data_IF_280657629176
#
_entry.id   IF_280657629176
#
_cell.length_a   1.000
_cell.length_b   1.000
_cell.length_c   1.000
_cell.angle_alpha   90.00
_cell.angle_beta   90.00
_cell.angle_gamma   90.00
#
_symmetry.space_group_name_H-M   'P 1'
#
loop_
_entity.id
_entity.type
_entity.pdbx_description
1 polymer ?
#
# COMPACT_ATOMS: atom_id res chain seq x y z
N UNK A 1 -9.04 6.96 -16.43
CA UNK A 1 -8.33 7.62 -16.02
C UNK A 1 -7.32 6.12 -16.32
N UNK A 2 -5.75 6.42 -17.37
CA UNK A 2 -5.08 5.65 -17.98
C UNK A 2 -3.41 5.71 -17.45
N UNK A 3 -3.61 4.53 -16.35
CA UNK A 3 -2.44 5.01 -15.35
C UNK A 3 -0.90 5.17 -16.04
N UNK A 4 -0.94 4.47 -17.37
CA UNK A 4 0.06 4.32 -18.55
C UNK A 4 -0.37 4.01 -19.49
N UNK A 5 0.20 4.37 -20.77
CA UNK A 5 -0.08 3.90 -22.20
C UNK A 5 -0.39 2.55 -21.86
N UNK A 6 -0.92 2.07 -22.93
CA UNK A 6 -0.87 0.42 -23.08
C UNK A 6 -0.19 -0.52 -23.09
N UNK A 7 0.72 0.03 -23.67
CA UNK A 7 1.93 -0.67 -24.38
C UNK A 7 2.81 -0.73 -23.19
N UNK A 8 3.14 0.28 -21.83
CA UNK A 8 3.46 0.41 -20.77
C UNK A 8 3.00 0.20 -19.54
N UNK A 9 1.52 -0.47 -19.39
CA UNK A 9 1.11 -0.64 -18.80
C UNK A 9 1.21 -2.27 -17.97
N UNK A 10 1.73 -2.57 -16.20
CA UNK A 10 1.83 -3.46 -15.70
C UNK A 10 0.95 -3.20 -15.03
N UNK A 11 -0.12 -4.16 -14.31
CA UNK A 11 -1.28 -4.16 -12.83
C UNK A 11 -0.30 -5.58 -12.04
N UNK A 12 -0.05 -5.01 -11.09
CA UNK A 12 0.93 -5.84 -9.96
C UNK A 12 0.09 -5.69 -9.18
N UNK A 13 -1.14 -5.37 -8.71
CA UNK A 13 -1.89 -5.60 -7.69
C UNK A 13 -3.19 -5.21 -7.56
N UNK A 14 -4.64 -5.79 -6.81
CA UNK A 14 -5.92 -5.93 -6.81
C UNK A 14 -6.23 -5.58 -5.98
N UNK A 15 -7.06 -5.07 -5.14
CA UNK A 15 -7.39 -5.45 -3.64
C UNK A 15 -8.70 -4.46 -3.46
N UNK A 16 -9.77 -4.93 -3.08
CA UNK A 16 -11.05 -4.23 -2.27
C UNK A 16 -10.77 -3.38 -1.16
N UNK A 17 -11.23 -2.20 -1.56
CA UNK A 17 -11.02 -1.38 -0.23
C UNK A 17 -12.48 -0.68 0.58
N UNK A 18 -13.15 -2.04 0.43
CA UNK A 18 -13.96 -1.56 0.91
C UNK A 18 -15.16 -3.16 1.52
N UNK A 19 -16.07 -3.11 2.34
CA UNK A 19 -16.81 -4.34 2.98
C UNK A 19 -17.77 -4.11 1.88
N UNK A 20 -18.50 -3.96 1.08
CA UNK A 20 -19.70 -3.80 0.58
C UNK A 20 -19.32 -3.83 -1.53
N UNK A 21 -18.37 -3.84 -1.99
CA UNK A 21 -17.79 -3.93 -3.27
C UNK A 21 -17.98 -2.82 -3.88
N UNK A 22 -18.03 -1.46 -3.37
CA UNK A 22 -18.12 -0.31 -4.28
C UNK A 22 -16.91 0.02 -4.44
N UNK A 23 -15.79 -0.37 -3.90
CA UNK A 23 -13.92 0.48 -4.55
C UNK A 23 -13.07 -0.78 -4.06
N UNK A 24 -12.59 -0.74 -5.78
CA UNK A 24 -11.26 -1.60 -6.05
C UNK A 24 -10.37 -0.68 -5.67
N UNK A 25 -8.85 -0.97 -5.97
CA UNK A 25 -7.50 -0.53 -5.93
C UNK A 25 -6.88 -1.63 -7.06
N UNK A 26 -6.04 -0.79 -7.49
CA UNK A 26 -5.12 -1.35 -8.86
C UNK A 26 -3.97 -0.57 -8.70
N UNK A 27 -2.66 -1.52 -8.39
CA UNK A 27 -1.18 -0.93 -8.34
C UNK A 27 -0.90 -1.02 -9.50
N UNK A 28 -0.45 0.18 -10.21
CA UNK A 28 -0.18 0.34 -11.85
C UNK A 28 1.57 0.42 -11.84
N UNK A 29 2.37 -0.29 -12.59
CA UNK A 29 3.55 0.17 -12.79
C UNK A 29 4.02 0.57 -14.32
N UNK A 30 4.92 1.10 -14.66
CA UNK A 30 5.19 1.38 -15.43
C UNK A 30 5.99 0.79 -16.50
N UNK A 31 6.71 0.08 -17.52
CA UNK A 31 7.18 -1.08 -18.41
C UNK A 31 8.64 -1.44 -17.44
N UNK A 32 9.46 -0.43 -17.13
CA UNK A 32 10.44 -0.53 -16.48
C UNK A 32 10.73 -0.54 -15.06
N UNK A 33 9.30 -0.08 -14.34
CA UNK A 33 8.80 -0.36 -12.85
C UNK A 33 10.15 0.68 -12.11
N UNK A 34 10.03 1.91 -12.47
CA UNK A 34 10.38 2.62 -11.57
C UNK A 34 9.24 4.20 -11.39
N UNK A 35 8.34 3.49 -12.11
CA UNK A 35 6.89 4.64 -11.83
C UNK A 35 5.71 3.54 -10.99
N UNK A 36 5.07 4.11 -10.36
CA UNK A 36 4.12 3.35 -9.67
C UNK A 36 3.19 4.56 -9.72
N UNK A 37 1.28 4.25 -9.88
CA UNK A 37 0.23 4.47 -9.15
C UNK A 37 -0.72 3.77 -8.94
N UNK A 38 -1.40 4.13 -7.94
CA UNK A 38 -2.57 3.53 -6.98
C UNK A 38 -3.79 3.79 -7.82
N UNK A 39 -4.25 3.59 -8.64
CA UNK A 39 -5.93 3.75 -8.60
C UNK A 39 -7.21 3.53 -8.27
N UNK A 40 -7.56 4.13 -7.69
CA UNK A 40 -9.12 3.56 -7.27
C UNK A 40 -10.28 3.51 -8.38
N UNK A 41 -10.90 2.68 -8.40
CA UNK A 41 -11.72 2.81 -9.31
C UNK A 41 -13.43 2.74 -8.30
N UNK A 42 -13.86 3.43 -8.12
CA UNK A 42 -15.66 3.05 -8.14
C UNK A 42 -16.27 2.74 -8.88
N UNK A 43 -17.04 1.24 -8.54
CA UNK A 43 -17.68 0.37 -9.70
C UNK A 43 -18.82 1.15 -9.77
N UNK A 44 -19.91 1.84 -9.09
CA UNK A 44 -21.25 2.00 -9.69
C UNK A 44 -21.29 2.94 -11.07
N UNK A 45 -20.08 4.10 -10.89
CA UNK A 45 -19.97 4.90 -11.80
C UNK A 45 -18.91 4.99 -12.70
N UNK A 46 -18.18 3.63 -12.43
CA UNK A 46 -16.69 3.18 -13.24
C UNK A 46 -15.49 4.79 -13.43
N UNK A 47 -15.64 5.16 -12.03
CA UNK A 47 -15.22 6.44 -11.90
C UNK A 47 -13.87 5.83 -11.41
N UNK A 48 -12.40 6.00 -12.18
CA UNK A 48 -10.86 5.92 -12.00
C UNK A 48 -10.54 6.82 -11.54
N UNK A 49 -9.81 7.30 -10.10
CA UNK A 49 -8.91 8.50 -9.35
C UNK A 49 -7.32 7.78 -9.08
N UNK A 50 -6.74 8.35 -9.99
CA UNK A 50 -5.35 7.74 -8.81
C UNK A 50 -5.37 8.80 -7.72
N UNK A 51 -4.84 7.93 -6.55
CA UNK A 51 -5.02 8.55 -5.34
C UNK A 51 -3.34 8.48 -4.63
N UNK A 52 -2.40 7.75 -5.26
CA UNK A 52 -1.15 7.61 -4.73
C UNK A 52 -0.26 7.13 -6.23
N UNK A 53 0.77 8.49 -5.98
CA UNK A 53 2.08 8.26 -7.20
C UNK A 53 3.05 7.61 -6.50
N UNK A 54 4.36 7.56 -7.15
CA UNK A 54 5.49 7.54 -6.75
C UNK A 54 6.83 6.99 -8.14
N UNK A 55 8.02 7.71 -7.48
CA UNK A 55 8.73 8.00 -8.41
C UNK A 55 10.01 7.36 -8.10
N UNK A 56 10.70 6.06 -8.28
CA UNK A 56 11.59 5.73 -7.86
C UNK A 56 12.90 5.27 -9.11
N UNK A 57 13.02 6.53 -9.86
CA UNK A 57 13.86 6.49 -10.88
C UNK A 57 15.21 6.15 -10.21
N UNK A 58 15.22 6.61 -9.44
CA UNK A 58 16.83 6.44 -8.41
C UNK A 58 17.12 4.65 -8.27
N UNK A 59 16.39 3.68 -8.72
CA UNK A 59 16.29 2.51 -8.70
C UNK A 59 15.08 1.42 -9.75
N UNK A 60 14.13 0.66 -8.44
CA UNK A 60 13.20 -0.18 -9.19
C UNK A 60 12.29 0.38 -8.14
N UNK A 61 10.31 0.03 -8.52
CA UNK A 61 9.71 -0.57 -7.47
C UNK A 61 9.00 -1.96 -7.46
N UNK A 62 9.58 -2.58 -5.83
CA UNK A 62 8.79 -3.77 -5.64
C UNK A 62 7.79 -3.57 -5.54
N UNK A 63 6.84 -4.68 -5.82
CA UNK A 63 5.75 -4.86 -5.99
C UNK A 63 5.46 -6.11 -4.72
N UNK A 64 5.05 -5.67 -3.44
CA UNK A 64 4.56 -5.98 -1.90
C UNK A 64 3.76 -6.59 -2.15
N UNK A 65 2.51 -6.84 -3.00
CA UNK A 65 1.60 -6.98 -2.63
C UNK A 65 0.81 -6.92 -1.35
N UNK A 66 0.91 -6.13 -0.69
CA UNK A 66 0.59 -6.13 1.00
C UNK A 66 -0.81 -5.35 1.31
N UNK A 67 -1.53 -4.69 0.09
CA UNK A 67 -2.51 -3.81 0.36
C UNK A 67 -3.79 -4.69 0.94
N UNK A 68 -3.72 -4.12 2.32
CA UNK A 68 -5.11 -4.99 2.88
C UNK A 68 -5.97 -3.58 3.94
N UNK A 69 -7.03 -3.66 3.40
CA UNK A 69 -8.67 -2.97 3.87
C UNK A 69 -8.38 -2.79 5.23
N UNK A 70 -8.21 -1.92 6.01
CA UNK A 70 -8.28 -1.63 7.31
C UNK A 70 -9.65 -1.35 7.96
N UNK A 71 -10.53 -0.12 7.33
CA UNK A 71 -11.43 0.56 7.03
C UNK A 71 -11.31 1.97 7.64
N UNK A 72 -12.03 2.37 8.60
CA UNK A 72 -12.34 3.73 9.28
C UNK A 72 -11.74 3.61 10.16
N UNK A 73 -10.73 4.75 10.87
CA UNK A 73 -9.91 4.48 11.94
C UNK A 73 -11.26 5.37 12.65
N UNK A 74 -10.84 4.96 14.09
CA UNK A 74 -11.74 5.97 15.38
C UNK A 74 -11.14 7.87 15.29
N UNK A 75 -12.55 8.91 14.95
CA UNK A 75 -12.54 9.52 14.93
C UNK A 75 -12.00 9.94 12.99
N UNK A 76 -12.08 9.48 12.45
CA UNK A 76 -11.73 9.63 10.85
C UNK A 76 -13.12 9.17 9.88
N UNK A 77 -13.47 10.46 9.09
CA UNK A 77 -14.38 10.39 7.89
C UNK A 77 -14.06 9.18 7.23
N UNK A 78 -12.41 8.88 6.87
CA UNK A 78 -12.48 8.59 5.68
C UNK A 78 -11.63 6.41 5.74
N UNK A 79 -12.43 6.24 4.95
CA UNK A 79 -11.32 4.60 5.58
C UNK A 79 -10.34 4.81 5.00
N UNK A 80 -9.66 3.54 5.34
CA UNK A 80 -7.78 3.33 5.42
C UNK A 80 -7.17 1.98 4.81
N UNK A 81 -6.92 1.76 4.13
CA UNK A 81 -5.88 0.12 3.60
C UNK A 81 -4.42 0.83 4.55
N UNK A 82 -3.90 -0.23 4.61
CA UNK A 82 -2.12 -0.97 4.91
C UNK A 82 -1.65 -1.16 3.61
N UNK A 83 -0.51 -0.70 3.62
CA UNK A 83 0.29 -1.37 2.35
C UNK A 83 1.79 -0.94 3.16
N UNK A 84 2.89 -1.67 2.28
CA UNK A 84 3.97 -1.73 2.70
C UNK A 84 5.17 -0.60 1.58
N UNK A 85 5.58 0.15 2.16
CA UNK A 85 5.88 1.29 0.85
C UNK A 85 7.52 1.28 1.47
N UNK A 86 8.64 1.55 0.69
CA UNK A 86 10.02 2.11 0.31
C UNK A 86 10.24 3.82 0.59
N UNK A 87 9.48 4.58 0.91
CA UNK A 87 9.12 5.93 0.73
C UNK A 87 10.44 6.25 1.25
N UNK A 88 10.96 5.79 2.91
CA UNK A 88 12.03 6.59 3.24
C UNK A 88 13.05 5.80 3.23
N UNK A 89 13.40 4.79 2.08
CA UNK A 89 14.50 4.00 1.66
C UNK A 89 14.55 3.03 2.60
N UNK A 90 13.27 2.27 3.40
CA UNK A 90 13.66 1.27 3.65
C UNK A 90 11.77 0.17 3.97
N UNK A 91 11.27 -0.89 3.83
CA UNK A 91 10.30 -0.88 3.34
C UNK A 91 9.67 -1.25 5.03
N UNK A 92 8.69 -0.32 5.05
CA UNK A 92 8.14 0.37 6.47
C UNK A 92 6.45 -0.11 6.06
N UNK A 93 5.75 -0.07 6.79
CA UNK A 93 3.89 0.06 7.15
C UNK A 93 3.82 1.24 7.27
N UNK A 94 2.87 1.62 6.36
CA UNK A 94 1.51 2.82 6.08
C UNK A 94 0.28 2.90 5.94
N UNK A 95 -0.21 3.46 7.00
CA UNK A 95 -1.95 3.10 6.49
C UNK A 95 -1.95 4.93 5.49
N UNK A 96 -2.51 4.35 4.38
CA UNK A 96 -2.95 5.31 3.36
C UNK A 96 -4.45 5.22 3.39
N UNK A 97 -4.86 6.93 3.36
CA UNK A 97 -6.37 6.92 2.80
C UNK A 97 -7.14 6.35 2.02
N UNK A 98 -8.14 5.43 1.48
CA UNK A 98 -8.74 5.07 0.49
C UNK A 98 -9.16 6.61 -0.30
N UNK A 99 -9.07 7.49 -0.08
CA UNK A 99 -9.45 9.28 -1.01
C UNK A 99 -7.95 9.50 -1.50
N UNK A 100 -7.40 8.83 -0.80
CA UNK A 100 -5.69 9.43 -1.21
C UNK A 100 -5.66 10.98 -0.45
N UNK A 101 -3.97 11.35 -0.30
CA UNK A 101 -3.06 12.17 0.70
C UNK A 101 -2.16 11.35 1.02
N UNK A 102 -1.88 12.14 2.12
CA UNK A 102 -0.81 11.82 3.28
C UNK A 102 -0.95 10.42 4.12
N UNK A 103 0.06 9.82 4.07
CA UNK A 103 -0.29 8.70 4.67
C UNK A 103 0.12 8.66 6.43
N UNK A 104 -0.10 7.96 7.03
CA UNK A 104 0.33 7.44 8.08
C UNK A 104 1.44 6.34 8.69
N UNK A 105 2.57 6.74 8.64
CA UNK A 105 3.84 5.85 9.38
C UNK A 105 3.59 4.84 10.03
N UNK A 106 3.59 3.72 10.71
CA UNK A 106 3.40 2.82 10.95
C UNK A 106 4.47 2.34 12.16
N UNK A 107 5.51 2.25 11.02
CA UNK A 107 7.19 1.73 11.38
C UNK A 107 7.89 2.88 10.75
N UNK A 108 8.92 2.80 11.73
CA UNK A 108 10.43 3.70 11.29
C UNK A 108 11.60 3.44 11.56
N UNK A 109 12.65 3.33 10.89
CA UNK A 109 13.91 3.57 10.89
C UNK A 109 14.73 2.27 10.18
N UNK A 110 16.22 2.48 10.13
CA UNK A 110 17.16 1.72 9.40
C UNK A 110 16.77 0.00 9.61
N UNK A 111 15.63 -0.52 9.07
CA UNK A 111 15.60 -1.78 9.29
C UNK A 111 14.03 -1.78 8.26
N UNK A 112 13.81 -3.66 7.86
CA UNK A 112 12.67 -3.44 6.42
C UNK A 112 11.70 -4.66 7.46
N UNK A 113 10.43 -4.29 7.05
CA UNK A 113 9.48 -5.07 7.33
C UNK A 113 8.99 -6.28 6.12
N UNK A 114 9.39 -7.02 6.66
CA UNK A 114 9.38 -8.71 5.84
C UNK A 114 8.48 -8.83 5.11
N UNK A 115 7.17 -9.07 6.55
CA UNK A 115 5.81 -9.38 6.07
C UNK A 115 4.78 -9.19 7.07
N UNK A 116 3.43 -8.68 6.57
CA UNK A 116 2.65 -8.87 7.05
C UNK A 116 1.55 -10.08 7.57
N UNK A 117 1.63 -10.92 8.90
CA UNK A 117 0.84 -11.52 9.35
C UNK A 117 -0.47 -11.67 9.61
N UNK A 118 -0.73 -10.30 10.34
CA UNK A 118 -2.37 -10.39 10.87
C UNK A 118 -2.45 -8.64 11.02
N UNK A 119 -3.90 -8.21 10.22
CA UNK A 119 -4.04 -7.08 11.03
C UNK A 119 -5.25 -7.52 11.91
N UNK A 120 -5.31 -7.01 13.34
CA UNK A 120 -6.64 -6.82 13.71
C UNK A 120 -6.92 -5.45 13.81
N UNK A 121 -7.83 -4.98 13.67
CA UNK A 121 -8.73 -3.85 13.65
C UNK A 121 -9.48 -3.31 15.08
N UNK A 122 -10.07 -4.76 15.35
CA UNK A 122 -10.59 -4.38 16.65
C UNK A 122 -9.90 -4.03 18.30
N UNK A 123 -8.36 -5.02 17.93
CA UNK A 123 -7.47 -4.64 18.88
C UNK A 123 -6.35 -3.29 18.58
N UNK A 124 -6.53 -2.81 17.24
CA UNK A 124 -6.04 -1.58 16.36
C UNK A 124 -4.14 -2.24 16.62
N UNK A 125 -3.72 -3.93 16.27
CA UNK A 125 -2.41 -4.62 16.19
C UNK A 125 -2.58 -4.43 14.65
N UNK A 126 -1.16 -4.76 14.31
CA UNK A 126 -0.75 -5.51 13.21
C UNK A 126 0.78 -6.11 13.55
N UNK A 127 0.24 -7.48 13.50
CA UNK A 127 1.55 -8.34 13.42
C UNK A 127 2.18 -8.24 12.15
N UNK A 128 3.64 -8.25 12.60
CA UNK A 128 4.35 -8.57 11.05
C UNK A 128 5.71 -9.08 11.46
N UNK A 129 6.34 -9.43 10.91
CA UNK A 129 8.21 -9.75 10.83
C UNK A 129 9.02 -8.80 10.20
N UNK A 130 10.40 -8.46 10.74
CA UNK A 130 11.01 -7.37 10.44
C UNK A 130 12.42 -8.27 10.47
N UNK A 131 13.59 -7.41 10.06
CA UNK A 131 14.86 -7.65 10.58
C UNK A 131 15.26 -6.63 11.47
N UNK A 132 14.37 -5.60 12.42
CA UNK A 132 14.41 -4.71 13.21
C UNK A 132 15.80 -5.03 14.47
N UNK A 133 15.85 -6.38 14.66
CA UNK A 133 17.23 -7.22 15.51
C UNK A 133 18.34 -7.10 14.51
N UNK A 134 18.02 -8.02 13.60
CA UNK A 134 19.49 -7.99 12.83
C UNK A 134 18.99 -8.14 11.33
N UNK A 135 19.68 -8.01 10.39
CA UNK A 135 19.81 -7.96 8.82
C UNK A 135 19.45 -9.27 8.15
N UNK A 136 19.91 -9.97 9.27
CA UNK A 136 20.04 -12.21 8.68
C UNK A 136 18.92 -12.58 9.34
N UNK A 137 17.93 -12.26 10.50
CA UNK A 137 17.08 -12.84 11.01
C UNK A 137 15.54 -12.27 10.61
N UNK A 138 14.23 -13.06 11.33
CA UNK A 138 13.16 -12.44 11.08
C UNK A 138 12.95 -12.58 12.22
N UNK A 139 12.00 -11.71 12.78
CA UNK A 139 11.38 -12.15 14.55
C UNK A 139 9.68 -11.16 13.94
N UNK A 140 9.37 -11.54 15.34
CA UNK A 140 7.60 -11.44 14.93
C UNK A 140 7.60 -9.63 15.78
N UNK A 141 6.73 -9.19 15.80
CA UNK A 141 6.46 -7.46 16.09
C UNK A 141 5.26 -7.55 16.02
N UNK A 142 4.75 -6.41 17.11
CA UNK A 142 2.96 -5.91 16.91
C UNK A 142 2.85 -4.56 16.82
#
# INVERSE_FOLDING_TARGET
VDAFAADDLIIGDVAWVTTNHTSVLYRAFNRVQDQEKVVRVDVEDRKSTTIRERDGSDGWLDNLLAIQFVGRLNGTCDPYYLDISDVSGWKHLYLYPVKGGEPIALTEGEFEVASVLKVDTKKRLIYFTSTERHSTERHLYS
#
